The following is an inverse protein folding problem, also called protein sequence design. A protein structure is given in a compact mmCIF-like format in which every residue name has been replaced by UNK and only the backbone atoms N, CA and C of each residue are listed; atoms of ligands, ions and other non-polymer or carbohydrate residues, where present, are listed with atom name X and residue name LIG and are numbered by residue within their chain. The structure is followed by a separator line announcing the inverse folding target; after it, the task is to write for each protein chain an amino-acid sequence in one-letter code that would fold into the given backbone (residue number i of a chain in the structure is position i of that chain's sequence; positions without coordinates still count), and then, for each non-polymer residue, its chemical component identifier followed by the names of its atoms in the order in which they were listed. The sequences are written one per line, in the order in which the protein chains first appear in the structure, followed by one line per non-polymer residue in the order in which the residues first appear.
data_IF_350553867859
#
_entry.id   IF_350553867859
#
_cell.length_a   1.000
_cell.length_b   1.000
_cell.length_c   1.000
_cell.angle_alpha   90.00
_cell.angle_beta   90.00
_cell.angle_gamma   90.00
#
_symmetry.space_group_name_H-M   'P 1'
#
loop_
_entity.id
_entity.type
_entity.pdbx_description
1 polymer ?
#
# COMPACT_ATOMS: atom_id res chain seq x y z
N UNK A 1 -14.02 13.41 26.77
CA UNK A 1 -13.16 12.36 26.95
C UNK A 1 -14.02 10.89 25.82
N UNK A 2 -15.33 10.80 26.48
CA UNK A 2 -15.71 9.59 25.87
C UNK A 2 -16.14 9.39 24.26
N UNK A 3 -16.34 10.96 23.78
CA UNK A 3 -16.83 10.74 22.52
C UNK A 3 -15.65 10.75 20.92
N UNK A 4 -14.17 11.39 21.79
CA UNK A 4 -13.17 10.75 20.71
C UNK A 4 -12.53 9.36 20.85
N UNK A 5 -12.98 8.79 22.05
CA UNK A 5 -12.97 7.67 21.94
C UNK A 5 -13.33 6.40 21.03
N UNK A 6 -14.68 6.74 20.79
CA UNK A 6 -16.00 6.34 19.48
C UNK A 6 -15.37 6.34 18.51
N UNK A 7 -15.21 7.82 17.84
CA UNK A 7 -14.59 8.60 16.89
C UNK A 7 -13.32 7.52 15.96
N UNK A 8 -12.46 7.65 17.10
CA UNK A 8 -11.16 6.34 17.17
C UNK A 8 -11.50 5.33 16.70
N UNK A 9 -12.02 4.44 17.18
CA UNK A 9 -12.81 3.09 16.96
C UNK A 9 -13.25 3.08 15.96
N UNK A 10 -14.29 4.03 15.36
CA UNK A 10 -15.02 4.01 14.18
C UNK A 10 -13.87 3.94 13.65
N UNK A 11 -13.11 4.75 12.90
CA UNK A 11 -11.57 5.09 12.28
C UNK A 11 -10.65 3.40 12.10
N UNK A 12 -10.40 3.61 13.01
CA UNK A 12 -10.34 1.85 13.06
C UNK A 12 -10.44 0.83 12.95
N UNK A 13 -11.88 0.97 12.57
CA UNK A 13 -12.62 -0.25 11.91
C UNK A 13 -12.65 -0.12 10.62
N UNK A 14 -12.58 1.28 9.84
CA UNK A 14 -12.27 1.01 8.46
C UNK A 14 -10.82 0.71 8.00
N UNK A 15 -10.01 1.14 9.06
CA UNK A 15 -8.40 1.14 8.62
C UNK A 15 -8.13 -0.62 8.21
N UNK A 16 -9.03 -1.17 9.31
CA UNK A 16 -8.86 -2.75 9.38
C UNK A 16 -9.58 -3.38 8.37
N UNK A 17 -10.66 -2.83 7.94
CA UNK A 17 -11.48 -3.22 6.58
C UNK A 17 -10.57 -3.15 5.24
N UNK A 18 -10.30 -1.86 4.97
CA UNK A 18 -9.16 -1.56 4.02
C UNK A 18 -7.98 -2.16 4.14
N UNK A 19 -7.30 -2.74 4.90
CA UNK A 19 -6.33 -3.67 5.01
C UNK A 19 -6.61 -5.55 4.74
N UNK A 20 -8.21 -5.67 5.33
CA UNK A 20 -8.67 -6.89 4.40
C UNK A 20 -9.04 -6.68 2.96
N UNK A 21 -8.89 -5.91 2.63
CA UNK A 21 -9.44 -5.67 1.25
C UNK A 21 -8.57 -5.77 0.64
N UNK A 22 -6.84 -4.86 0.75
CA UNK A 22 -5.97 -4.87 0.77
C UNK A 22 -5.16 -6.50 0.46
N UNK A 23 -5.04 -7.04 1.18
CA UNK A 23 -4.37 -8.24 1.57
C UNK A 23 -5.22 -9.56 0.06
N UNK A 24 -6.88 -9.50 0.22
CA UNK A 24 -7.47 -10.61 -0.43
C UNK A 24 -7.52 -10.07 -1.96
N UNK A 25 -7.31 -8.60 -2.36
CA UNK A 25 -7.54 -8.13 -3.57
C UNK A 25 -5.50 -8.05 -4.26
N UNK A 26 -4.35 -7.71 -3.38
CA UNK A 26 -3.58 -7.83 -3.93
C UNK A 26 -2.28 -8.94 -3.47
N UNK A 27 -2.56 -9.27 -2.99
CA UNK A 27 -1.42 -10.40 -1.82
C UNK A 27 -1.95 -11.97 -2.15
N UNK A 28 -3.16 -12.02 -2.88
CA UNK A 28 -3.90 -13.44 -3.47
C UNK A 28 -4.42 -14.54 -2.01
N UNK A 29 -4.34 -13.98 -0.89
CA UNK A 29 -4.74 -14.32 0.80
C UNK A 29 -6.15 -14.86 0.42
N UNK A 30 -6.92 -14.45 -0.72
CA UNK A 30 -8.16 -15.10 -1.10
C UNK A 30 -8.48 -16.80 -1.11
N UNK A 31 -7.69 -17.24 -1.70
CA UNK A 31 -7.05 -18.34 -2.62
C UNK A 31 -6.20 -18.78 -3.03
N UNK A 32 -5.75 -20.03 -2.70
CA UNK A 32 -4.45 -20.54 -3.48
C UNK A 32 -4.48 -21.62 -3.47
N UNK A 33 -4.33 -22.26 -4.60
CA UNK A 33 -4.71 -23.48 -5.53
C UNK A 33 -3.25 -24.39 -5.25
N UNK A 34 -3.42 -25.10 -3.94
CA UNK A 34 -2.95 -26.24 -3.62
C UNK A 34 -3.73 -27.04 -2.39
N UNK A 35 -3.43 -28.18 -2.78
CA UNK A 35 -3.86 -29.44 -1.99
C UNK A 35 -3.04 -29.49 -0.68
N UNK A 36 -1.83 -29.17 -0.44
CA UNK A 36 -0.51 -29.48 0.41
C UNK A 36 -0.94 -27.94 1.31
N UNK A 37 -0.74 -28.55 2.80
CA UNK A 37 -1.30 -27.84 3.97
C UNK A 37 -0.12 -26.77 3.80
N UNK A 38 1.36 -27.59 4.25
CA UNK A 38 2.54 -26.77 4.33
C UNK A 38 2.81 -26.06 3.54
N UNK A 39 2.58 -26.34 1.66
CA UNK A 39 2.35 -24.95 0.87
C UNK A 39 1.70 -24.00 1.37
N UNK A 40 0.64 -24.43 1.47
CA UNK A 40 -1.14 -23.11 1.81
C UNK A 40 -0.60 -22.22 2.67
N UNK A 41 -0.17 -23.01 3.77
CA UNK A 41 1.14 -22.19 5.02
C UNK A 41 2.02 -21.46 4.40
N UNK A 42 2.83 -21.77 3.83
CA UNK A 42 3.74 -20.72 3.18
C UNK A 42 3.17 -19.46 2.75
N UNK A 43 1.97 -20.03 1.50
CA UNK A 43 2.03 -19.17 0.74
C UNK A 43 0.87 -17.79 1.64
N UNK A 44 0.07 -18.53 2.75
CA UNK A 44 -0.53 -17.05 3.67
C UNK A 44 0.77 -16.24 3.86
N UNK A 45 1.95 -17.20 4.46
CA UNK A 45 3.23 -16.19 5.08
C UNK A 45 3.54 -15.04 3.89
N UNK A 46 3.58 -15.92 3.15
CA UNK A 46 4.17 -14.64 1.81
C UNK A 46 3.33 -13.59 1.42
N UNK A 47 2.19 -14.33 1.36
CA UNK A 47 0.65 -13.08 1.00
C UNK A 47 1.01 -12.15 2.23
N UNK A 48 1.18 -12.41 3.65
CA UNK A 48 1.64 -11.66 4.58
C UNK A 48 2.45 -10.44 4.36
N UNK A 49 3.78 -11.36 4.08
CA UNK A 49 5.37 -10.17 3.67
C UNK A 49 4.73 -9.60 2.48
N UNK A 50 4.57 -9.83 1.23
CA UNK A 50 4.27 -8.50 0.65
C UNK A 50 3.05 -7.77 0.91
N UNK A 51 2.05 -8.29 1.60
CA UNK A 51 1.03 -6.59 2.22
C UNK A 51 2.48 -5.90 3.21
N UNK A 52 2.87 -6.52 3.96
CA UNK A 52 3.65 -5.62 4.89
C UNK A 52 4.98 -4.60 3.98
N UNK A 53 5.52 -5.43 3.25
CA UNK A 53 6.13 -4.62 2.34
C UNK A 53 5.60 -3.72 1.45
N UNK A 54 4.94 -3.77 0.72
CA UNK A 54 3.61 -2.37 0.23
C UNK A 54 3.48 -1.86 1.17
N UNK A 55 3.17 -1.97 2.06
CA UNK A 55 3.04 -0.72 2.99
C UNK A 55 4.05 -0.25 3.93
N UNK A 56 4.99 -0.93 4.01
CA UNK A 56 6.26 -0.44 3.90
C UNK A 56 7.06 0.93 3.15
N UNK A 57 6.94 0.36 1.33
CA UNK A 57 7.30 1.13 0.30
C UNK A 57 5.86 2.15 0.10
N UNK A 58 5.03 2.47 0.50
CA UNK A 58 4.01 3.29 0.64
C UNK A 58 3.97 4.37 1.96
N UNK A 59 4.65 3.86 3.09
CA UNK A 59 5.32 5.05 4.06
C UNK A 59 6.60 5.50 3.68
N UNK A 60 7.49 4.68 3.44
CA UNK A 60 8.89 5.25 2.46
C UNK A 60 8.54 6.50 1.70
N UNK A 61 7.14 5.88 0.75
CA UNK A 61 7.42 6.72 -0.59
C UNK A 61 6.76 8.33 0.07
N UNK A 62 5.89 8.07 1.09
CA UNK A 62 5.64 9.06 2.19
C UNK A 62 5.99 10.40 2.20
N UNK A 63 7.52 9.64 2.78
CA UNK A 63 8.41 10.43 3.40
C UNK A 63 8.82 10.90 2.42
N UNK A 64 9.82 10.05 1.62
CA UNK A 64 10.69 10.71 0.03
C UNK A 64 9.67 11.54 -0.52
N UNK A 65 8.44 11.59 -1.05
CA UNK A 65 7.69 12.64 -2.00
C UNK A 65 6.95 14.00 -1.24
N UNK A 66 7.19 13.87 0.24
CA UNK A 66 6.68 14.63 1.03
C UNK A 66 5.51 14.94 1.06
N UNK A 67 4.58 14.25 0.22
CA UNK A 67 3.06 14.02 -0.26
C UNK A 67 2.19 13.14 1.04
N UNK A 68 1.02 13.50 1.25
CA UNK A 68 -0.11 12.46 1.78
C UNK A 68 -0.86 11.84 0.86
N UNK A 69 0.43 10.54 0.07
CA UNK A 69 -0.43 9.52 -0.75
C UNK A 69 -1.03 8.21 0.10
N UNK A 70 -1.75 7.85 -0.93
CA UNK A 70 -3.14 6.90 -0.52
C UNK A 70 -2.46 5.48 -0.50
N UNK A 71 -2.06 4.89 0.72
CA UNK A 71 -1.75 3.18 0.71
C UNK A 71 -1.91 2.19 -0.15
N UNK A 72 -3.11 2.81 -0.30
CA UNK A 72 -4.02 1.73 -1.56
C UNK A 72 -3.40 1.92 -3.01
N UNK A 73 -3.74 3.16 -3.08
CA UNK A 73 -3.13 3.23 -4.76
C UNK A 73 -1.60 3.33 -4.81
N UNK A 74 -0.91 3.54 -3.85
CA UNK A 74 0.84 3.10 -3.80
C UNK A 74 0.97 1.65 -4.31
N UNK A 75 0.17 1.05 -3.00
CA UNK A 75 0.02 -0.50 -3.01
C UNK A 75 -0.13 -0.82 -4.16
N UNK A 76 -1.03 -0.51 -4.73
CA UNK A 76 -1.66 -0.78 -6.31
C UNK A 76 -1.13 -0.73 -7.49
N UNK A 77 0.17 0.51 -7.45
CA UNK A 77 0.51 1.33 -8.49
C UNK A 77 1.93 0.47 -8.22
N UNK A 78 2.49 -0.03 -9.24
CA UNK A 78 3.87 -0.43 -9.15
C UNK A 78 4.66 -1.51 -9.04
N UNK A 79 3.42 -2.55 -8.69
CA UNK A 79 3.87 -3.57 -8.62
C UNK A 79 4.72 -4.46 -9.35
N UNK A 80 3.60 -4.21 -11.00
CA UNK A 80 5.06 -4.56 -11.92
C UNK A 80 6.41 -3.59 -12.47
N UNK A 81 6.20 -2.35 -11.78
CA UNK A 81 7.35 -1.73 -12.34
C UNK A 81 8.56 -1.78 -11.01
N UNK A 82 8.01 -2.17 -9.41
CA UNK A 82 9.50 -2.75 -8.70
C UNK A 82 9.57 -4.17 -9.68
N UNK A 83 8.65 -5.22 -9.86
CA UNK A 83 9.67 -6.34 -10.55
C UNK A 83 10.02 -6.18 -11.67
N UNK A 84 9.88 -5.04 -12.41
CA UNK A 84 11.12 -4.68 -13.25
C UNK A 84 12.15 -4.04 -13.08
N UNK A 85 11.66 -2.92 -12.23
CA UNK A 85 13.34 -2.79 -11.03
C UNK A 85 14.22 -3.88 -10.33
N UNK A 86 13.98 -4.21 -9.62
CA UNK A 86 14.67 -5.83 -9.39
C UNK A 86 14.84 -6.93 -10.33
N UNK A 87 14.35 -6.90 -11.62
CA UNK A 87 15.00 -7.67 -12.54
C UNK A 87 16.47 -7.00 -13.29
N UNK A 88 15.81 -5.88 -13.70
CA UNK A 88 16.98 -5.05 -14.14
C UNK A 88 18.55 -4.98 -12.92
N UNK A 89 18.18 -4.74 -12.07
CA UNK A 89 18.96 -4.72 -10.70
C UNK A 89 19.82 -6.07 -10.94
N UNK A 90 18.64 -6.92 -10.72
CA UNK A 90 19.44 -8.58 -10.51
C UNK A 90 20.61 -9.05 -12.03
N UNK A 91 20.96 -7.85 -12.95
CA UNK A 91 21.08 -8.12 -13.79
C UNK A 91 22.31 -7.20 -13.93
N UNK A 92 22.79 -6.34 -12.82
CA UNK A 92 23.56 -5.36 -12.60
C UNK A 92 23.06 -4.19 -14.25
N UNK A 93 21.75 -4.34 -14.65
CA UNK A 93 22.00 -3.27 -16.02
C UNK A 93 21.21 -1.64 -15.04
N UNK A 94 22.18 -0.84 -14.52
CA UNK A 94 22.06 -0.01 -13.55
C UNK A 94 20.98 0.99 -14.28
N UNK A 95 21.50 1.45 -15.44
CA UNK A 95 20.37 2.33 -16.33
C UNK A 95 19.21 1.82 -16.27
N UNK A 96 18.44 0.69 -17.07
CA UNK A 96 17.35 -0.10 -17.46
C UNK A 96 16.64 0.12 -15.58
N UNK A 97 17.28 -0.19 -14.25
CA UNK A 97 17.10 0.11 -13.30
C UNK A 97 16.48 1.05 -12.85
N UNK A 98 18.00 2.13 -12.92
CA UNK A 98 16.88 3.69 -12.98
C UNK A 98 16.26 4.06 -13.25
N UNK A 99 15.98 3.48 -14.79
CA UNK A 99 14.24 4.13 -15.30
C UNK A 99 13.31 3.46 -14.70
N UNK A 100 13.27 1.96 -14.46
CA UNK A 100 12.12 1.53 -13.75
C UNK A 100 11.83 2.73 -12.34
N UNK A 101 12.57 2.44 -12.22
CA UNK A 101 12.59 3.19 -10.58
C UNK A 101 12.23 4.66 -10.78
N UNK A 102 12.80 5.53 -11.39
CA UNK A 102 12.58 6.66 -11.98
C UNK A 102 10.56 7.10 -12.45
N UNK A 103 10.59 6.05 -13.00
CA UNK A 103 8.95 5.75 -13.56
C UNK A 103 8.21 5.57 -12.43
N UNK A 104 8.85 4.49 -11.50
CA UNK A 104 7.96 3.79 -10.14
C UNK A 104 7.48 5.34 -9.20
N UNK A 105 8.69 6.35 -9.06
CA UNK A 105 8.47 7.31 -8.22
C UNK A 105 7.37 8.50 -9.20
N UNK A 106 7.62 8.84 -10.32
CA UNK A 106 7.00 9.27 -11.08
C UNK A 106 5.16 8.65 -10.83
N UNK A 107 5.48 8.06 -10.88
CA UNK A 107 3.91 7.08 -10.86
C UNK A 107 3.43 7.25 -9.61
N UNK A 108 4.45 7.17 -8.40
CA UNK A 108 3.66 7.22 -6.68
C UNK A 108 3.93 9.07 -7.05
N UNK A 109 4.24 9.33 -7.63
CA UNK A 109 3.94 11.17 -6.83
C UNK A 109 2.86 11.99 -8.13
N UNK A 110 2.29 11.30 -9.34
CA UNK A 110 1.46 11.58 -10.07
C UNK A 110 -0.38 10.89 -9.45
N UNK A 111 0.00 9.84 -9.06
CA UNK A 111 -1.38 8.87 -9.38
C UNK A 111 -1.38 8.02 -7.97
N UNK A 112 -0.64 8.70 -6.90
CA UNK A 112 -0.13 7.83 -5.27
C UNK A 112 -1.05 8.94 -4.62
N UNK A 113 -0.93 9.88 -5.09
CA UNK A 113 -1.66 11.26 -4.29
C UNK A 113 -2.88 10.86 -3.77
N UNK A 114 -3.23 11.19 -2.60
CA UNK A 114 -5.15 11.00 -2.14
C UNK A 114 -6.05 12.24 -2.74
N UNK A 115 -6.77 11.20 -4.06
CA UNK A 115 -7.54 12.25 -4.76
C UNK A 115 -8.65 13.02 -4.26
N UNK A 116 -8.67 12.93 -3.06
CA UNK A 116 -9.94 13.39 -1.93
C UNK A 116 -9.48 14.15 -0.70
N UNK A 117 -8.53 14.96 -0.81
CA UNK A 117 -7.87 15.66 0.24
C UNK A 117 -9.00 16.82 0.84
N UNK A 118 -9.77 17.59 0.14
CA UNK A 118 -10.73 18.26 0.79
C UNK A 118 -12.09 17.87 0.79
N UNK A 119 -12.45 16.64 0.84
CA UNK A 119 -13.69 15.17 1.74
C UNK A 119 -12.84 15.63 3.06
N UNK A 120 -11.69 15.23 3.25
CA UNK A 120 -11.26 14.71 4.25
C UNK A 120 -10.66 15.79 5.32
N UNK A 121 -10.11 16.98 4.66
CA UNK A 121 -10.40 18.22 5.75
C UNK A 121 -11.67 18.72 6.01
N UNK A 122 -12.58 18.49 4.95
CA UNK A 122 -14.20 19.23 5.99
C UNK A 122 -14.39 18.55 7.00
N UNK A 123 -14.47 17.00 7.20
CA UNK A 123 -14.08 16.08 8.47
C UNK A 123 -13.75 16.72 10.02
N UNK A 124 -12.65 17.70 9.76
CA UNK A 124 -12.34 18.04 11.17
C UNK A 124 -12.91 19.76 11.47
N UNK A 125 -13.23 20.18 10.78
CA UNK A 125 -13.56 21.39 10.92
C UNK A 125 -15.55 21.62 11.54
N UNK A 126 -15.69 20.11 11.84
CA UNK A 126 -17.32 20.42 12.34
C UNK A 126 -17.35 19.77 13.85
N UNK A 127 -16.18 19.95 14.64
CA UNK A 127 -15.80 19.89 15.90
C UNK A 127 -15.57 21.67 16.90
N UNK A 128 -16.22 22.01 16.25
CA UNK A 128 -15.84 23.34 17.25
C UNK A 128 -17.44 23.37 18.60
N UNK A 129 -17.41 22.45 19.85
CA UNK A 129 -18.06 22.06 20.57
C UNK A 129 -17.45 21.16 21.36
#
# INVERSE_FOLDING_TARGET
MRFQFNQQGYKLRWQIELLFKEWKSLTNLKKFNTRNPEIAEGMIWTSLIGALLRRYLAYQAKTALNQVVSTWQVSKLGSGLLVEFWRWFARDNKKRAKEAWDHLLWLWREEGVRQNTKRDAKKVGAVVV
#
